data_IF_526714605485
#
_entry.id   IF_526714605485
#
_cell.length_a   1.000
_cell.length_b   1.000
_cell.length_c   1.000
_cell.angle_alpha   90.00
_cell.angle_beta   90.00
_cell.angle_gamma   90.00
#
_symmetry.space_group_name_H-M   'P 1'
#
loop_
_entity.id
_entity.type
_entity.pdbx_description
1 polymer ?
#
# COMPACT_ATOMS: atom_id res chain seq x y z
N UNK A 1 -65.61 -53.73 -57.72
CA UNK A 1 -64.78 -52.60 -57.93
C UNK A 1 -64.83 -52.14 -56.58
N UNK A 2 -63.79 -52.69 -55.76
CA UNK A 2 -63.91 -52.40 -54.14
C UNK A 2 -62.67 -51.33 -53.96
N UNK A 3 -62.93 -49.78 -53.64
CA UNK A 3 -61.47 -49.26 -53.30
C UNK A 3 -61.15 -49.56 -51.91
N UNK A 4 -60.29 -49.80 -51.65
CA UNK A 4 -59.58 -49.91 -50.53
C UNK A 4 -58.81 -48.32 -49.33
N UNK A 5 -59.54 -47.33 -49.09
CA UNK A 5 -58.75 -46.26 -48.64
C UNK A 5 -57.88 -47.10 -47.37
N UNK A 6 -56.47 -46.76 -47.29
CA UNK A 6 -54.97 -47.24 -46.69
C UNK A 6 -55.62 -46.04 -45.45
N UNK A 7 -55.74 -45.50 -44.31
CA UNK A 7 -55.66 -44.66 -43.47
C UNK A 7 -54.41 -44.43 -42.81
N UNK A 8 -53.10 -43.59 -43.00
CA UNK A 8 -52.09 -43.46 -42.30
C UNK A 8 -52.13 -42.72 -41.06
N UNK A 9 -51.67 -43.01 -40.08
CA UNK A 9 -52.24 -42.60 -39.11
C UNK A 9 -50.21 -42.39 -38.75
N UNK A 10 -50.22 -40.98 -38.44
CA UNK A 10 -49.29 -40.11 -38.53
C UNK A 10 -48.64 -39.81 -36.77
N UNK A 11 -47.79 -40.71 -36.16
CA UNK A 11 -47.42 -40.16 -34.72
C UNK A 11 -46.60 -39.24 -35.05
N UNK A 12 -47.08 -38.05 -34.27
CA UNK A 12 -46.64 -36.63 -33.82
C UNK A 12 -45.23 -37.06 -32.87
N UNK A 13 -44.16 -36.93 -32.65
CA UNK A 13 -43.20 -36.86 -32.08
C UNK A 13 -43.02 -35.65 -31.08
N UNK A 14 -43.47 -36.20 -29.65
CA UNK A 14 -43.43 -34.96 -28.40
C UNK A 14 -41.64 -34.47 -28.09
N UNK A 15 -41.89 -33.05 -28.67
CA UNK A 15 -39.97 -32.75 -28.61
C UNK A 15 -40.44 -32.36 -26.68
N UNK A 16 -39.54 -33.07 -26.39
CA UNK A 16 -38.82 -32.50 -25.05
C UNK A 16 -38.37 -31.38 -24.75
N UNK A 17 -38.47 -29.58 -24.84
CA UNK A 17 -37.68 -28.94 -24.55
C UNK A 17 -37.30 -28.75 -23.29
N UNK A 18 -36.25 -29.44 -23.32
CA UNK A 18 -34.99 -28.93 -22.13
C UNK A 18 -34.64 -27.76 -22.11
N UNK A 19 -35.31 -27.24 -20.79
CA UNK A 19 -34.38 -25.97 -20.51
C UNK A 19 -32.86 -25.88 -20.07
N UNK A 20 -32.02 -25.15 -20.86
CA UNK A 20 -30.44 -25.48 -20.68
C UNK A 20 -30.87 -24.09 -19.15
N UNK A 21 -30.79 -24.37 -18.16
CA UNK A 21 -30.66 -23.03 -16.87
C UNK A 21 -29.23 -22.92 -17.07
N UNK A 22 -29.04 -21.81 -17.79
CA UNK A 22 -27.56 -21.25 -18.06
C UNK A 22 -26.80 -21.02 -16.47
N UNK A 23 -26.45 -21.73 -15.88
CA UNK A 23 -25.82 -21.11 -15.01
C UNK A 23 -24.98 -19.93 -14.67
N UNK A 24 -25.15 -18.42 -14.19
CA UNK A 24 -24.56 -17.59 -13.76
C UNK A 24 -23.89 -17.72 -12.88
N UNK A 25 -22.12 -17.70 -14.11
CA UNK A 25 -20.86 -17.88 -13.47
C UNK A 25 -20.98 -16.48 -12.55
N UNK A 26 -20.36 -17.08 -11.65
CA UNK A 26 -20.32 -15.62 -10.33
C UNK A 26 -18.90 -14.64 -11.12
N UNK A 27 -19.41 -13.49 -11.76
CA UNK A 27 -18.09 -13.20 -12.50
C UNK A 27 -17.61 -12.30 -10.84
N UNK A 28 -16.31 -12.58 -11.21
CA UNK A 28 -15.34 -12.40 -9.64
C UNK A 28 -15.51 -10.61 -9.46
N UNK A 29 -16.26 -10.72 -8.06
CA UNK A 29 -16.35 -9.15 -7.56
C UNK A 29 -14.96 -8.15 -7.78
N UNK A 30 -15.07 -7.76 -8.39
CA UNK A 30 -14.22 -6.28 -8.78
C UNK A 30 -13.47 -5.60 -7.22
N UNK A 31 -12.69 -5.53 -7.06
CA UNK A 31 -12.54 -5.07 -5.76
C UNK A 31 -13.05 -3.86 -5.23
N UNK A 32 -14.13 -3.55 -5.26
CA UNK A 32 -14.32 -1.80 -5.34
C UNK A 32 -13.61 -1.18 -4.20
N UNK A 33 -12.21 -1.43 -3.44
CA UNK A 33 -12.13 -0.95 -2.54
C UNK A 33 -11.62 1.06 -2.68
N UNK A 34 -12.31 1.38 -2.10
CA UNK A 34 -12.08 2.95 -2.01
C UNK A 34 -10.99 3.25 -2.15
N UNK A 35 -10.43 3.46 -3.53
CA UNK A 35 -8.75 4.66 -3.80
C UNK A 35 -8.21 5.31 -2.27
N UNK A 36 -7.13 4.35 -1.78
CA UNK A 36 -6.63 5.10 -0.75
C UNK A 36 -6.19 6.81 -0.68
N UNK A 37 -6.53 7.15 0.24
CA UNK A 37 -6.07 8.57 -0.04
C UNK A 37 -4.91 9.10 1.02
N UNK A 38 -4.73 10.47 0.59
CA UNK A 38 -3.42 10.94 1.33
C UNK A 38 -3.96 12.18 2.13
N UNK A 39 -3.19 12.50 2.91
CA UNK A 39 -2.96 13.97 3.65
C UNK A 39 -3.68 15.26 2.65
N UNK A 40 -4.11 16.73 2.99
CA UNK A 40 -4.45 17.00 1.85
C UNK A 40 -3.15 17.82 1.44
N UNK A 41 -1.96 18.21 2.13
CA UNK A 41 -1.00 18.92 1.79
C UNK A 41 0.43 18.82 2.91
N UNK A 42 1.48 18.34 2.36
CA UNK A 42 2.75 18.19 3.09
C UNK A 42 3.26 19.59 3.11
N UNK A 43 3.69 19.36 3.99
CA UNK A 43 4.74 20.78 4.25
C UNK A 43 6.33 20.25 4.53
N UNK A 44 6.67 20.18 3.34
CA UNK A 44 7.96 19.28 2.88
C UNK A 44 9.32 19.90 4.62
N UNK A 45 9.29 20.95 4.46
CA UNK A 45 10.31 21.48 5.23
C UNK A 45 10.02 21.18 6.64
N UNK A 46 8.65 21.56 6.99
CA UNK A 46 8.20 20.41 8.59
C UNK A 46 8.23 18.99 8.41
N UNK A 47 8.44 18.32 7.60
CA UNK A 47 8.87 16.46 7.65
C UNK A 47 9.94 16.52 7.69
N UNK A 48 11.06 17.22 7.43
CA UNK A 48 12.53 16.85 7.54
C UNK A 48 13.00 16.96 9.02
N UNK A 49 14.27 16.03 8.73
CA UNK A 49 14.70 15.38 10.25
C UNK A 49 14.44 13.76 10.17
N UNK A 50 14.33 13.22 11.47
CA UNK A 50 14.69 11.71 11.71
C UNK A 50 12.79 11.47 12.37
N UNK A 51 12.49 10.59 12.03
CA UNK A 51 11.43 9.27 12.12
C UNK A 51 11.98 8.43 12.52
N UNK A 52 11.54 7.28 13.49
CA UNK A 52 11.30 6.35 14.08
C UNK A 52 10.23 5.21 13.50
N UNK A 53 10.61 4.39 12.98
CA UNK A 53 9.53 3.10 12.57
C UNK A 53 9.09 2.56 14.30
N UNK A 54 7.29 3.16 14.10
CA UNK A 54 6.73 2.43 15.54
C UNK A 54 6.79 0.96 14.92
N UNK A 55 5.75 1.19 13.71
CA UNK A 55 5.23 -0.39 13.12
C UNK A 55 5.27 -0.25 12.09
N UNK A 56 5.46 -1.57 11.06
CA UNK A 56 5.33 -1.79 9.43
C UNK A 56 4.67 -2.78 9.38
N UNK A 57 4.41 -2.98 7.77
CA UNK A 57 4.08 -4.44 7.24
C UNK A 57 5.45 -4.98 7.19
N UNK A 58 5.70 -5.94 7.72
CA UNK A 58 6.15 -7.21 6.97
C UNK A 58 6.50 -6.95 5.30
N UNK A 59 7.94 -6.69 4.84
CA UNK A 59 8.42 -6.21 3.92
C UNK A 59 10.03 -6.86 3.64
N UNK A 60 10.25 -7.15 1.76
CA UNK A 60 11.65 -7.68 1.76
C UNK A 60 13.08 -6.27 1.50
N UNK A 61 12.72 -4.88 2.01
CA UNK A 61 13.75 -3.86 1.90
C UNK A 61 14.19 -4.30 3.45
N UNK A 62 13.38 -4.61 4.91
CA UNK A 62 13.87 -4.80 6.01
C UNK A 62 14.26 -6.00 6.72
N UNK A 63 14.71 -7.09 5.78
CA UNK A 63 14.57 -8.31 6.05
C UNK A 63 15.91 -8.91 7.26
N UNK A 64 16.58 -7.92 6.94
CA UNK A 64 18.00 -7.73 7.88
C UNK A 64 17.70 -7.09 9.28
N UNK A 65 16.67 -5.97 9.17
CA UNK A 65 16.27 -5.42 10.49
C UNK A 65 15.89 -5.93 11.42
N UNK A 66 16.41 -6.14 12.61
CA UNK A 66 15.50 -6.56 13.83
C UNK A 66 14.96 -5.62 14.54
N UNK A 67 15.55 -4.28 14.59
CA UNK A 67 14.82 -2.91 15.47
C UNK A 67 15.67 -1.74 15.48
N UNK A 68 15.51 -0.67 16.35
CA UNK A 68 16.23 0.36 15.82
C UNK A 68 15.93 1.12 14.57
N UNK A 69 14.63 0.91 13.45
CA UNK A 69 14.64 1.70 12.45
C UNK A 69 14.58 3.16 12.94
N UNK A 70 15.08 3.86 11.70
CA UNK A 70 14.74 5.01 11.47
C UNK A 70 15.24 5.71 10.69
N UNK A 71 14.25 6.69 9.85
CA UNK A 71 14.56 7.47 8.57
C UNK A 71 14.79 8.78 7.99
N UNK A 72 15.85 9.28 8.09
CA UNK A 72 16.59 10.69 8.19
C UNK A 72 16.16 11.50 7.12
N UNK A 73 15.32 12.65 7.05
CA UNK A 73 14.80 13.30 5.53
C UNK A 73 15.81 14.68 5.71
N UNK A 74 16.23 14.65 4.78
CA UNK A 74 17.29 16.22 4.51
C UNK A 74 17.05 16.69 3.10
N UNK A 75 16.98 18.00 3.16
CA UNK A 75 16.62 18.59 1.55
C UNK A 75 17.91 19.18 1.18
N UNK A 76 18.15 18.75 -0.19
CA UNK A 76 19.45 19.40 -1.20
C UNK A 76 19.39 19.90 -1.99
N UNK A 77 20.39 20.42 -2.03
CA UNK A 77 20.14 22.00 -3.15
C UNK A 77 19.37 22.28 -4.65
N UNK A 78 19.47 20.79 -5.04
CA UNK A 78 18.81 20.38 -6.07
C UNK A 78 17.43 20.57 -5.83
N UNK A 79 16.70 20.40 -4.54
CA UNK A 79 15.02 20.50 -4.65
C UNK A 79 14.94 18.93 -4.19
N UNK A 80 15.95 18.08 -4.44
CA UNK A 80 15.52 16.75 -3.96
C UNK A 80 15.65 16.50 -2.51
N UNK A 81 15.03 15.04 -2.01
CA UNK A 81 15.49 15.09 -0.38
C UNK A 81 16.27 13.81 -0.55
N UNK A 82 17.42 13.79 0.11
CA UNK A 82 18.03 12.57 0.89
C UNK A 82 17.53 11.73 1.81
N UNK A 83 16.91 10.67 1.73
CA UNK A 83 16.39 9.17 2.79
C UNK A 83 17.87 8.75 3.24
N UNK A 84 18.02 9.08 4.07
CA UNK A 84 18.87 7.85 4.97
C UNK A 84 18.17 7.14 5.82
N UNK A 85 17.97 5.81 5.78
CA UNK A 85 17.15 4.69 6.49
C UNK A 85 18.66 4.11 6.90
N UNK A 86 18.39 3.73 8.49
CA UNK A 86 18.96 3.02 9.56
C UNK A 86 18.68 2.02 10.31
N UNK A 87 19.41 0.61 10.73
CA UNK A 87 18.34 -0.25 11.35
C UNK A 87 19.80 -0.81 12.41
N UNK A 88 19.24 -1.70 13.24
CA UNK A 88 20.34 -2.69 13.71
C UNK A 88 19.84 -4.07 12.88
N UNK A 89 20.98 -4.60 12.96
CA UNK A 89 21.03 -6.44 12.24
C UNK A 89 20.89 -7.15 13.58
N UNK A 90 20.50 -8.52 13.28
CA UNK A 90 20.74 -9.67 13.95
C UNK A 90 22.19 -9.69 14.29
N UNK A 91 23.10 -8.97 14.46
CA UNK A 91 24.17 -9.38 14.53
C UNK A 91 24.44 -7.98 15.58
N UNK A 92 23.32 -7.26 15.49
CA UNK A 92 24.17 -5.92 16.22
C UNK A 92 24.55 -4.93 15.65
N UNK A 93 25.00 -5.12 14.17
CA UNK A 93 25.42 -3.96 13.31
C UNK A 93 24.63 -2.50 12.83
N UNK A 94 25.05 -1.89 12.42
CA UNK A 94 23.87 -0.38 11.91
C UNK A 94 24.09 -0.91 10.28
N UNK A 95 22.61 -1.38 9.86
CA UNK A 95 22.83 -1.64 8.35
C UNK A 95 22.17 -0.16 7.78
N UNK A 96 22.65 0.65 6.75
CA UNK A 96 22.55 1.50 6.64
C UNK A 96 22.14 1.78 4.85
N UNK A 97 20.92 2.69 4.20
CA UNK A 97 20.31 2.40 3.17
C UNK A 97 20.31 3.96 2.54
N UNK A 98 20.84 4.44 1.86
CA UNK A 98 20.62 6.20 1.16
C UNK A 98 20.17 5.97 0.19
N UNK A 99 19.35 6.77 0.49
CA UNK A 99 18.08 6.96 -1.39
C UNK A 99 17.95 8.82 -1.36
N UNK A 100 17.28 8.89 -2.54
CA UNK A 100 16.54 9.80 -3.22
C UNK A 100 14.99 10.11 -2.73
N UNK A 101 14.22 11.13 -2.64
CA UNK A 101 13.29 11.35 -2.63
C UNK A 101 12.27 12.48 -3.42
N UNK A 102 11.89 12.84 -4.53
CA UNK A 102 10.73 13.73 -4.38
C UNK A 102 9.48 13.82 -4.83
N UNK A 103 8.87 15.43 -4.28
CA UNK A 103 7.45 15.37 -4.46
C UNK A 103 7.40 15.02 -6.01
N UNK A 104 6.06 14.95 -5.95
CA UNK A 104 5.02 14.46 -7.35
C UNK A 104 3.44 15.21 -7.16
N UNK A 105 3.35 15.85 -8.17
CA UNK A 105 1.92 16.19 -8.10
C UNK A 105 1.91 18.12 -7.73
N UNK A 106 3.07 18.58 -7.67
CA UNK A 106 3.09 19.65 -6.86
C UNK A 106 3.72 19.97 -5.78
N UNK A 107 3.92 21.14 -5.04
CA UNK A 107 5.31 21.81 -4.32
C UNK A 107 4.26 21.07 -2.54
N UNK A 108 3.16 21.08 -2.31
CA UNK A 108 2.46 20.82 -1.23
C UNK A 108 1.79 19.25 -1.16
N UNK A 109 2.24 18.67 -2.30
CA UNK A 109 1.83 17.05 -2.57
C UNK A 109 2.04 16.23 -1.45
N UNK A 110 1.38 15.51 -0.51
CA UNK A 110 1.75 14.28 0.43
C UNK A 110 2.51 13.15 -0.43
N UNK A 111 2.45 13.31 -1.82
CA UNK A 111 2.59 11.74 -2.54
C UNK A 111 4.21 12.66 -3.20
N UNK A 112 5.09 11.38 -2.70
CA UNK A 112 6.70 11.29 -3.15
C UNK A 112 6.83 9.93 -3.70
N UNK A 113 8.28 10.02 -4.47
CA UNK A 113 8.83 9.15 -5.36
C UNK A 113 9.88 9.10 -4.47
N UNK A 114 10.54 7.72 -3.77
CA UNK A 114 11.49 7.10 -3.50
C UNK A 114 12.35 6.21 -3.96
N UNK A 115 13.70 6.28 -4.14
CA UNK A 115 14.54 5.55 -4.76
C UNK A 115 15.95 5.58 -3.92
N UNK A 116 16.74 3.62 -3.92
CA UNK A 116 17.77 3.75 -3.14
C UNK A 116 18.35 3.31 -4.35
N UNK A 117 18.17 2.87 -5.56
CA UNK A 117 18.54 2.56 -6.96
C UNK A 117 20.28 3.64 -7.23
N UNK A 118 21.52 3.32 -7.18
CA UNK A 118 22.01 4.41 -7.94
C UNK A 118 21.98 5.04 -8.58
N UNK A 119 22.27 6.79 -8.97
CA UNK A 119 21.66 8.03 -9.26
C UNK A 119 21.85 7.44 -10.70
N UNK A 120 22.45 7.10 -11.78
CA UNK A 120 22.54 6.91 -12.97
C UNK A 120 21.21 5.79 -13.67
N UNK A 121 20.46 5.25 -12.76
CA UNK A 121 19.21 4.26 -13.15
C UNK A 121 18.30 5.72 -12.51
N UNK A 122 18.37 7.17 -12.21
CA UNK A 122 17.15 7.62 -11.77
C UNK A 122 16.21 8.09 -13.07
N UNK A 123 17.02 7.65 -14.52
CA UNK A 123 15.74 7.98 -15.30
C UNK A 123 14.09 6.85 -15.89
N UNK A 124 15.23 5.46 -14.63
CA UNK A 124 14.21 4.61 -14.93
C UNK A 124 13.07 4.06 -13.30
N UNK A 125 11.54 4.73 -14.70
CA UNK A 125 10.45 5.03 -13.76
C UNK A 125 10.22 3.63 -12.71
N UNK A 126 11.07 2.21 -12.81
CA UNK A 126 10.97 0.97 -12.17
C UNK A 126 11.75 0.94 -10.96
N UNK A 127 12.61 2.11 -10.70
CA UNK A 127 13.41 2.01 -9.69
C UNK A 127 12.41 3.01 -8.32
N UNK A 128 11.92 3.93 -9.15
CA UNK A 128 10.90 4.99 -7.81
C UNK A 128 9.70 4.01 -7.38
N UNK A 129 10.14 4.09 -6.11
CA UNK A 129 8.71 3.71 -5.52
C UNK A 129 7.35 4.28 -4.87
N UNK A 130 6.80 4.27 -4.48
CA UNK A 130 5.61 5.13 -4.33
C UNK A 130 6.02 5.18 -2.48
N UNK A 131 5.37 6.60 -2.18
CA UNK A 131 5.70 6.99 -0.58
C UNK A 131 4.41 8.17 -0.83
N UNK A 132 3.39 7.96 -0.07
CA UNK A 132 2.50 8.71 0.01
C UNK A 132 2.07 8.64 1.29
N UNK A 133 2.27 9.90 2.19
CA UNK A 133 1.75 10.29 3.53
C UNK A 133 0.24 10.23 3.78
N UNK A 134 -0.28 9.07 3.81
CA UNK A 134 -1.73 8.88 4.64
C UNK A 134 -2.65 9.37 5.51
N UNK A 135 -1.64 9.68 6.40
CA UNK A 135 -1.85 10.49 7.82
C UNK A 135 -0.77 10.72 8.34
N UNK A 136 -0.94 11.74 9.06
CA UNK A 136 0.33 12.91 9.55
C UNK A 136 -0.85 13.85 10.63
N UNK A 137 -0.26 13.77 12.01
CA UNK A 137 -0.49 14.46 13.24
C UNK A 137 -0.48 16.27 13.05
N UNK A 138 -1.03 16.96 13.34
CA UNK A 138 -0.65 18.69 13.32
C UNK A 138 0.04 18.81 13.69
N UNK A 139 0.76 18.04 14.65
CA UNK A 139 1.92 19.16 15.40
C UNK A 139 3.27 17.98 14.25
N UNK A 140 3.00 16.98 13.60
CA UNK A 140 3.87 16.38 12.96
C UNK A 140 4.99 15.02 13.43
N UNK A 141 4.52 14.85 14.56
CA UNK A 141 4.90 13.96 15.47
C UNK A 141 4.76 12.26 14.96
N UNK A 142 3.50 12.09 14.49
CA UNK A 142 3.53 10.73 14.12
C UNK A 142 2.46 10.95 12.97
N UNK A 143 3.06 9.68 11.98
CA UNK A 143 2.90 9.74 10.89
C UNK A 143 2.46 8.03 10.45
N UNK A 144 1.74 8.02 8.86
CA UNK A 144 1.62 6.61 8.61
C UNK A 144 1.85 6.80 6.75
N UNK A 145 2.72 6.20 6.09
CA UNK A 145 3.00 6.22 4.81
C UNK A 145 2.70 4.48 4.39
N UNK A 146 2.11 4.64 3.12
CA UNK A 146 1.51 3.57 2.24
C UNK A 146 2.14 3.98 0.76
N UNK A 147 1.21 2.98 0.03
CA UNK A 147 1.07 3.31 -1.45
C UNK A 147 0.08 2.95 -1.77
N UNK A 148 -0.60 3.21 -3.67
CA UNK A 148 -2.12 2.70 -3.85
C UNK A 148 -2.37 1.38 -3.78
N UNK A 149 -1.75 0.44 -3.77
CA UNK A 149 -1.82 -0.82 -3.09
C UNK A 149 -2.07 -1.48 -1.87
N UNK A 150 -1.60 -0.34 -1.09
CA UNK A 150 -1.67 -0.77 0.32
C UNK A 150 -0.88 -2.11 0.52
N UNK A 151 -0.23 -2.55 -0.17
CA UNK A 151 1.30 -3.55 -0.21
C UNK A 151 2.12 -3.62 0.96
N UNK A 152 2.42 -1.99 1.41
CA UNK A 152 3.31 -1.28 2.42
C UNK A 152 2.37 -0.30 3.21
N UNK A 153 2.83 -0.49 4.71
CA UNK A 153 2.47 0.42 5.64
C UNK A 153 3.90 0.74 6.61
N UNK A 154 4.08 1.79 7.08
CA UNK A 154 5.03 2.27 8.39
C UNK A 154 4.19 3.43 8.96
N UNK A 155 4.37 3.09 10.04
CA UNK A 155 3.83 3.87 11.13
C UNK A 155 4.95 4.97 11.70
N UNK A 156 5.37 5.83 11.64
CA UNK A 156 6.30 6.62 11.80
C UNK A 156 6.38 7.87 13.10
N UNK A 157 7.62 7.92 13.81
CA UNK A 157 7.45 8.87 15.04
C UNK A 157 8.20 9.83 15.30
N UNK A 158 8.26 10.76 15.68
CA UNK A 158 9.31 11.78 16.08
C UNK A 158 10.23 10.99 17.60
N UNK A 159 8.99 10.37 18.14
CA UNK A 159 9.97 9.89 19.28
C UNK A 159 10.42 8.19 18.94
N UNK A 160 11.14 7.65 19.83
CA UNK A 160 11.27 6.54 19.57
C UNK A 160 9.68 5.38 20.38
N UNK A 161 8.86 5.87 21.21
CA UNK A 161 8.17 5.51 21.64
C UNK A 161 6.68 6.44 21.17
N UNK A 162 5.67 6.01 20.92
CA UNK A 162 4.10 6.57 20.67
C UNK A 162 3.26 6.31 22.16
N UNK A 163 2.55 6.94 22.65
CA UNK A 163 1.34 6.75 23.63
C UNK A 163 0.37 5.80 22.98
N UNK A 164 -0.31 4.78 23.58
CA UNK A 164 -1.31 4.16 23.13
C UNK A 164 -2.16 4.24 22.53
N UNK A 165 -2.96 5.40 22.92
CA UNK A 165 -4.34 6.15 22.91
C UNK A 165 -4.09 6.84 21.41
N UNK A 166 -3.27 7.60 21.09
CA UNK A 166 -2.96 8.11 20.11
C UNK A 166 -2.59 7.12 18.79
N UNK A 167 -1.25 6.29 18.98
CA UNK A 167 -1.22 4.73 18.38
C UNK A 167 -2.29 4.05 17.59
N UNK A 168 -3.13 3.66 18.34
CA UNK A 168 -4.52 2.70 18.67
C UNK A 168 -5.69 3.95 17.73
N UNK A 169 -5.46 5.29 18.18
CA UNK A 169 -6.30 6.25 17.27
C UNK A 169 -6.09 6.11 15.92
N UNK A 170 -4.78 6.61 15.41
CA UNK A 170 -4.11 6.03 14.03
C UNK A 170 -4.53 5.22 13.34
N UNK A 171 -4.00 3.53 13.89
CA UNK A 171 -4.68 2.28 13.56
C UNK A 171 -6.04 2.41 13.29
N UNK A 172 -7.04 2.45 13.75
CA UNK A 172 -8.47 2.84 13.42
C UNK A 172 -8.48 3.68 12.65
N UNK A 173 -8.08 4.97 11.95
CA UNK A 173 -8.26 5.83 11.12
C UNK A 173 -7.24 4.79 9.26
N UNK A 174 -6.39 4.00 9.61
CA UNK A 174 -5.51 3.30 8.91
C UNK A 174 -6.61 2.33 8.08
N UNK A 175 -7.63 1.35 9.38
CA UNK A 175 -8.08 0.28 9.24
C UNK A 175 -9.54 1.18 8.61
N UNK A 176 -10.15 2.20 8.65
CA UNK A 176 -10.91 2.77 8.25
C UNK A 176 -11.00 2.91 6.67
N UNK A 177 -9.36 3.27 5.87
CA UNK A 177 -8.78 3.57 4.84
C UNK A 177 -8.70 2.18 4.32
N UNK A 178 -9.20 1.11 4.84
CA UNK A 178 -8.54 -0.26 4.24
C UNK A 178 -7.78 -0.59 3.97
N UNK A 179 -6.84 -0.18 5.25
CA UNK A 179 -5.35 -1.16 5.34
C UNK A 179 -5.87 -2.58 6.72
N UNK A 180 -5.25 -3.91 5.98
CA UNK A 180 -5.25 -5.22 6.89
C UNK A 180 -4.38 -4.30 8.04
N UNK A 181 -4.52 -3.49 8.98
CA UNK A 181 -4.22 -3.37 10.64
C UNK A 181 -3.86 -4.71 11.30
N UNK A 182 -4.03 -5.84 11.02
CA UNK A 182 -3.50 -6.95 11.12
C UNK A 182 -2.21 -7.76 10.90
N UNK A 183 -1.72 -7.06 10.17
CA UNK A 183 -0.68 -7.39 9.45
C UNK A 183 0.85 -6.21 10.26
N UNK A 184 0.17 -5.40 11.29
CA UNK A 184 1.14 -4.41 11.85
C UNK A 184 1.86 -5.08 12.18
N UNK A 185 3.51 -5.31 12.45
CA UNK A 185 4.68 -5.60 13.32
C UNK A 185 5.51 -4.17 14.13
N UNK A 186 4.95 -4.55 15.21
CA UNK A 186 6.07 -3.57 15.95
C UNK A 186 7.48 -3.35 15.53
N UNK A 187 8.27 -2.52 15.77
CA UNK A 187 9.51 -2.18 15.52
C UNK A 187 9.82 -2.17 16.78
N UNK A 188 10.80 -2.68 17.67
CA UNK A 188 12.08 -2.56 18.66
C UNK A 188 12.48 -1.07 18.59
N UNK A 189 12.64 -0.54 19.30
CA UNK A 189 13.14 0.77 19.70
C UNK A 189 14.04 0.78 20.75
N UNK A 190 14.35 0.10 21.18
CA UNK A 190 15.21 -0.33 22.47
C UNK A 190 15.84 -1.65 22.52
#
# INVERSE_FOLDING_TARGET
MKIIIKTCVFALPLLLAGSLQAGAADAPALNTAKPLTTIAALDVPRYMGTWYEIAKFPNRFQKKCTGFTKATYSALADGTLQVANSCRSAKGETEQAIGAARQVGGPDSPKLKVRFAPAILSFLPMVWGDYWVIDLDPGYRLAAVSEAKREYLWILSRTPTVDKASYDALVARLAAQGLDVSKLVATPQQ
#
